data_IF_572071066550
#
_entry.id   IF_572071066550
#
_cell.length_a   1.000
_cell.length_b   1.000
_cell.length_c   1.000
_cell.angle_alpha   90.00
_cell.angle_beta   90.00
_cell.angle_gamma   90.00
#
_symmetry.space_group_name_H-M   'P 1'
#
loop_
_entity.id
_entity.type
_entity.pdbx_description
1 polymer ?
#
# COMPACT_ATOMS: atom_id res chain seq x y z
N UNK A 1 6.72 28.52 -5.44
CA UNK A 1 7.38 27.64 -5.39
C UNK A 1 6.75 26.19 -5.11
N UNK A 2 7.33 24.76 -5.69
CA UNK A 2 6.35 24.10 -5.14
C UNK A 2 7.01 22.92 -4.64
N UNK A 3 6.26 22.50 -3.28
CA UNK A 3 6.54 21.64 -2.42
C UNK A 3 6.40 20.00 -2.57
N UNK A 4 7.24 19.72 -2.90
CA UNK A 4 7.14 17.71 -3.14
C UNK A 4 7.78 17.54 -1.68
N UNK A 5 6.62 16.08 -1.52
CA UNK A 5 6.78 15.54 -0.25
C UNK A 5 6.17 14.22 -0.91
N UNK A 6 6.76 13.43 0.09
CA UNK A 6 5.87 11.99 0.18
C UNK A 6 5.16 11.63 1.61
N UNK A 7 3.97 11.03 1.88
CA UNK A 7 2.89 10.61 2.65
C UNK A 7 2.59 9.18 2.14
N UNK A 8 2.89 8.16 3.45
CA UNK A 8 2.60 6.95 3.36
C UNK A 8 2.43 6.43 5.01
N UNK A 9 1.74 5.71 5.07
CA UNK A 9 0.84 4.95 6.03
C UNK A 9 1.52 3.14 6.44
N UNK A 10 1.51 2.90 8.01
CA UNK A 10 2.31 2.11 8.20
C UNK A 10 1.44 1.12 9.31
N UNK A 11 0.88 -0.22 9.32
CA UNK A 11 0.62 -0.84 10.23
C UNK A 11 0.77 -2.21 10.19
N UNK A 12 0.75 -2.49 11.65
CA UNK A 12 1.87 -4.21 12.41
C UNK A 12 0.56 -4.65 12.52
N UNK A 13 -0.41 -5.55 11.39
CA UNK A 13 -1.77 -6.36 11.69
C UNK A 13 -2.23 -5.75 11.03
N UNK A 14 -3.69 -5.64 10.02
CA UNK A 14 -4.54 -4.73 9.48
C UNK A 14 -5.73 -5.39 9.76
N UNK A 15 -6.59 -4.83 10.88
CA UNK A 15 -6.00 -3.31 11.54
C UNK A 15 -5.07 -3.78 12.72
N UNK A 16 -4.48 -2.96 13.51
CA UNK A 16 -3.20 -3.36 14.40
C UNK A 16 -2.24 -2.24 14.77
N UNK A 17 -1.21 -1.81 15.25
CA UNK A 17 -0.99 -0.77 15.68
C UNK A 17 -0.13 -0.10 14.54
N UNK A 18 -0.88 1.04 14.65
CA UNK A 18 -0.32 1.74 13.02
C UNK A 18 0.12 2.90 13.14
N UNK A 19 0.75 3.19 12.18
CA UNK A 19 1.11 4.83 11.86
C UNK A 19 1.25 5.10 10.54
N UNK A 20 1.88 6.75 10.32
CA UNK A 20 1.61 7.86 9.41
C UNK A 20 2.55 8.52 9.43
N UNK A 21 3.56 8.44 8.21
CA UNK A 21 4.33 9.81 8.07
C UNK A 21 4.12 10.34 6.89
N UNK A 22 4.41 11.84 6.52
CA UNK A 22 5.19 12.61 5.77
C UNK A 22 6.63 13.14 5.71
N UNK A 23 7.24 13.31 4.90
CA UNK A 23 8.64 13.86 4.74
C UNK A 23 8.39 14.52 3.88
N UNK A 24 9.66 15.67 4.08
CA UNK A 24 10.06 16.75 2.51
C UNK A 24 11.64 16.11 2.67
N UNK A 25 12.63 16.60 4.08
CA UNK A 25 13.92 16.26 4.67
C UNK A 25 14.30 16.31 5.42
N UNK A 26 14.91 16.71 6.27
CA UNK A 26 15.30 16.09 7.90
C UNK A 26 14.87 17.05 8.80
N UNK A 27 14.80 18.07 8.18
CA UNK A 27 13.96 19.34 9.23
C UNK A 27 12.78 19.34 8.91
N UNK A 28 12.19 18.58 7.94
CA UNK A 28 10.64 18.90 7.55
C UNK A 28 9.94 17.69 7.30
N UNK A 29 9.55 16.80 8.29
CA UNK A 29 8.52 16.09 8.51
C UNK A 29 8.06 15.64 9.72
N UNK A 30 7.05 15.47 9.84
CA UNK A 30 5.78 14.22 11.16
C UNK A 30 5.47 12.82 11.21
N UNK A 31 5.46 12.54 11.90
CA UNK A 31 5.15 11.17 12.20
C UNK A 31 4.48 11.30 13.48
N UNK A 32 2.89 9.95 13.41
CA UNK A 32 2.06 9.80 14.52
C UNK A 32 1.36 8.47 14.41
N UNK A 33 0.49 8.24 14.78
CA UNK A 33 -0.13 6.57 14.51
C UNK A 33 -1.47 6.43 15.94
N UNK A 34 -1.48 5.29 16.15
CA UNK A 34 -2.58 4.66 17.36
C UNK A 34 -1.90 3.22 17.24
N UNK A 35 -2.75 2.94 18.54
CA UNK A 35 -3.02 1.70 19.07
C UNK A 35 -3.57 0.64 17.89
N UNK A 36 -4.64 1.22 17.53
CA UNK A 36 -5.20 0.11 16.69
C UNK A 36 -5.74 1.19 15.83
N UNK A 37 -5.46 0.84 14.22
CA UNK A 37 -5.74 1.10 13.08
C UNK A 37 -5.47 0.64 11.91
N UNK A 38 -5.38 1.18 10.32
CA UNK A 38 -5.39 0.41 9.23
C UNK A 38 -4.58 0.94 8.26
N UNK A 39 -3.73 0.14 7.28
CA UNK A 39 -2.91 0.64 6.70
C UNK A 39 -3.79 2.05 6.02
N UNK A 40 -4.60 2.01 5.71
CA UNK A 40 -5.67 3.00 4.44
C UNK A 40 -5.75 4.55 5.87
N UNK A 41 -6.37 4.06 6.97
CA UNK A 41 -5.71 5.00 8.01
C UNK A 41 -4.84 5.67 7.78
N UNK A 42 -3.58 4.90 7.80
CA UNK A 42 -2.08 5.56 7.99
C UNK A 42 -1.99 6.78 6.63
N UNK A 43 -2.13 6.22 5.58
CA UNK A 43 -2.25 6.85 4.23
C UNK A 43 -2.45 7.72 4.21
N UNK A 44 -4.40 7.89 4.83
CA UNK A 44 -5.02 9.35 4.79
C UNK A 44 -4.63 10.29 5.55
N UNK A 45 -4.32 9.82 6.92
CA UNK A 45 -3.81 10.49 7.61
C UNK A 45 -2.34 11.15 7.32
N UNK A 46 -1.65 10.70 6.67
CA UNK A 46 -0.15 11.10 6.54
C UNK A 46 -0.50 12.51 5.01
N UNK A 47 -1.31 12.07 4.65
CA UNK A 47 -2.21 13.40 3.39
C UNK A 47 -2.53 14.27 4.07
N UNK A 48 -3.29 14.36 5.17
CA UNK A 48 -4.32 15.26 6.10
C UNK A 48 -3.00 16.00 6.89
N UNK A 49 -2.11 15.40 7.59
CA UNK A 49 -1.14 15.99 8.42
C UNK A 49 0.31 16.93 7.28
N UNK A 50 0.07 16.46 6.18
CA UNK A 50 1.00 17.05 5.49
C UNK A 50 0.63 18.20 4.88
N UNK A 51 -0.83 18.66 4.30
CA UNK A 51 -1.86 19.91 4.08
C UNK A 51 -1.98 20.53 5.41
N UNK A 52 -2.32 20.06 6.54
CA UNK A 52 -2.15 20.84 7.50
C UNK A 52 -0.95 21.57 7.86
N UNK A 53 -0.07 20.58 8.17
CA UNK A 53 1.36 21.30 8.07
C UNK A 53 2.12 22.67 7.22
N UNK A 54 1.37 22.41 5.92
CA UNK A 54 1.50 23.63 5.08
C UNK A 54 0.62 24.45 4.70
N UNK A 55 -0.34 24.56 5.67
CA UNK A 55 -1.70 25.57 5.61
C UNK A 55 -1.12 26.90 5.33
N UNK A 56 -0.69 27.30 6.12
CA UNK A 56 0.24 28.46 5.47
C UNK A 56 1.03 29.09 4.57
N UNK A 57 1.52 27.93 3.30
CA UNK A 57 1.46 28.54 2.35
C UNK A 57 0.74 27.81 1.49
N UNK A 58 -0.24 27.87 1.45
CA UNK A 58 -2.08 27.34 0.39
C UNK A 58 -1.80 28.14 -0.46
N UNK A 59 -0.56 29.03 -1.17
CA UNK A 59 -0.30 29.32 -2.55
C UNK A 59 0.37 28.91 -3.51
N UNK A 60 1.46 28.05 -2.68
CA UNK A 60 2.11 26.94 -3.06
C UNK A 60 1.52 25.98 -3.27
N UNK A 61 2.35 25.10 -5.03
CA UNK A 61 1.57 24.06 -5.20
C UNK A 61 2.55 22.80 -4.29
N UNK A 62 1.67 21.92 -4.02
CA UNK A 62 2.22 20.86 -3.17
C UNK A 62 1.82 19.53 -4.02
N UNK A 63 3.10 19.22 -4.16
CA UNK A 63 3.66 17.56 -5.18
C UNK A 63 3.66 16.58 -4.40
N UNK A 64 2.75 15.85 -4.13
CA UNK A 64 2.18 14.68 -3.00
C UNK A 64 3.03 13.33 -3.85
N UNK A 65 4.15 13.07 -3.00
CA UNK A 65 4.19 11.20 -3.83
C UNK A 65 3.70 10.31 -3.01
N UNK A 66 2.97 9.11 -3.82
CA UNK A 66 2.37 8.37 -2.43
C UNK A 66 2.75 6.92 -3.44
N UNK A 67 2.38 5.81 -2.90
CA UNK A 67 2.52 4.72 -3.27
C UNK A 67 1.04 3.93 -2.98
N UNK A 68 0.28 4.27 -2.67
CA UNK A 68 -0.99 4.05 -2.49
C UNK A 68 -1.80 4.50 -3.15
N UNK A 69 -2.66 3.46 -3.74
CA UNK A 69 -3.54 3.98 -4.97
C UNK A 69 -4.94 4.44 -4.55
N UNK A 70 -5.09 3.74 -2.96
CA UNK A 70 -6.17 3.90 -2.39
C UNK A 70 -6.27 5.43 -2.06
N UNK A 71 -5.25 5.73 -1.06
CA UNK A 71 -5.34 7.05 -1.19
C UNK A 71 -5.43 8.34 -1.93
N UNK A 72 -4.44 8.25 -3.52
CA UNK A 72 -4.66 9.03 -4.55
C UNK A 72 -5.80 8.83 -4.90
N UNK A 73 -6.44 7.62 -4.93
CA UNK A 73 -8.29 7.39 -5.60
C UNK A 73 -9.49 8.07 -4.69
N UNK A 74 -9.24 7.81 -3.44
CA UNK A 74 -10.30 8.39 -2.55
C UNK A 74 -10.07 9.97 -2.56
N UNK A 75 -8.89 10.69 -2.43
CA UNK A 75 -8.71 12.38 -2.61
C UNK A 75 -9.49 12.91 -3.82
N UNK A 76 -8.67 12.21 -4.81
CA UNK A 76 -8.38 12.64 -6.59
C UNK A 76 -10.02 12.27 -6.93
N UNK A 77 -10.26 11.15 -7.06
CA UNK A 77 -11.51 11.11 -7.73
C UNK A 77 -12.75 10.73 -6.86
N UNK A 78 -13.26 9.79 -5.68
CA UNK A 78 -13.91 9.31 -5.19
C UNK A 78 -15.30 10.39 -4.26
N UNK A 79 -13.71 11.07 -3.44
CA UNK A 79 -14.26 12.14 -2.56
C UNK A 79 -15.20 13.14 -2.60
N UNK A 80 -15.21 13.63 -3.94
CA UNK A 80 -16.42 14.56 -4.50
C UNK A 80 -17.80 13.77 -5.19
N UNK A 81 -17.84 12.45 -5.25
CA UNK A 81 -18.73 11.48 -5.47
C UNK A 81 -19.33 11.20 -3.97
N UNK A 82 -19.01 11.13 -3.16
CA UNK A 82 -19.00 10.51 -1.88
C UNK A 82 -20.05 12.11 -0.84
N UNK A 83 -19.20 12.96 -1.00
CA UNK A 83 -19.66 14.69 -0.56
C UNK A 83 -20.71 14.63 -1.04
N UNK A 84 -21.55 14.54 -2.25
CA UNK A 84 -22.52 14.48 -3.39
C UNK A 84 -23.66 13.97 -2.45
N UNK A 85 -23.39 12.10 -2.43
CA UNK A 85 -23.97 11.56 -1.23
C UNK A 85 -24.16 11.63 -0.51
N UNK A 86 -23.87 12.43 0.32
CA UNK A 86 -23.40 12.77 2.15
C UNK A 86 -23.13 11.32 2.64
N UNK A 87 -21.64 11.08 2.25
CA UNK A 87 -20.32 10.33 2.45
C UNK A 87 -21.14 9.03 2.36
N UNK A 88 -21.64 8.54 1.53
CA UNK A 88 -22.02 7.33 1.71
C UNK A 88 -21.50 6.76 0.19
N UNK A 89 -21.53 5.03 0.15
CA UNK A 89 -21.08 4.63 -0.86
C UNK A 89 -21.84 4.12 -2.00
N UNK A 90 -22.16 4.01 -2.59
CA UNK A 90 -23.39 3.40 -3.47
C UNK A 90 -24.36 2.12 -3.54
N UNK A 91 -23.73 1.63 -2.75
CA UNK A 91 -24.78 0.92 -2.22
C UNK A 91 -25.73 1.29 -0.67
N UNK A 92 -24.83 2.45 -0.66
CA UNK A 92 -25.79 3.27 0.56
C UNK A 92 -24.91 3.46 2.14
N UNK A 93 -24.20 2.17 2.02
CA UNK A 93 -23.04 2.40 3.47
C UNK A 93 -22.32 3.30 3.52
N UNK A 94 -22.15 3.62 5.01
CA UNK A 94 -21.13 5.06 5.12
C UNK A 94 -19.81 4.38 4.38
N UNK A 95 -18.85 5.58 3.65
CA UNK A 95 -17.90 5.63 3.51
C UNK A 95 -16.39 5.07 4.80
N UNK A 96 -15.42 4.02 4.71
CA UNK A 96 -14.41 4.08 5.24
C UNK A 96 -13.86 5.12 5.41
N UNK A 97 -13.14 5.08 6.60
CA UNK A 97 -12.52 6.78 7.39
C UNK A 97 -12.88 8.06 7.03
N UNK A 98 -14.36 8.32 6.96
CA UNK A 98 -15.03 8.85 6.62
C UNK A 98 -14.81 10.18 7.33
N UNK A 99 -13.93 10.30 9.01
CA UNK A 99 -13.88 11.61 9.70
C UNK A 99 -12.52 11.89 9.09
N UNK A 100 -11.60 11.08 8.47
CA UNK A 100 -10.03 11.46 7.93
C UNK A 100 -10.61 11.91 6.74
N UNK A 101 -11.09 11.65 6.02
CA UNK A 101 -11.99 12.17 4.38
C UNK A 101 -12.50 13.30 4.74
N UNK A 102 -13.27 13.72 5.56
CA UNK A 102 -13.99 14.98 6.06
C UNK A 102 -13.02 16.31 6.35
N UNK A 103 -11.80 16.19 6.94
CA UNK A 103 -10.71 16.58 7.35
C UNK A 103 -10.06 17.00 5.95
N UNK A 104 -9.73 16.28 5.33
CA UNK A 104 -9.15 16.08 4.27
C UNK A 104 -9.92 16.69 3.25
N UNK A 105 -11.44 17.09 2.93
CA UNK A 105 -11.90 17.34 1.98
C UNK A 105 -12.00 19.17 2.81
N UNK A 106 -12.13 19.31 3.80
CA UNK A 106 -11.73 20.60 4.42
C UNK A 106 -9.99 21.35 4.20
N UNK A 107 -9.23 20.39 4.81
CA UNK A 107 -7.86 21.21 4.48
C UNK A 107 -7.47 21.09 2.83
N UNK A 108 -7.76 20.60 1.85
CA UNK A 108 -7.45 20.85 0.27
C UNK A 108 -8.40 22.09 -0.31
N UNK A 109 -9.55 22.52 0.49
CA UNK A 109 -9.91 23.68 -0.13
C UNK A 109 -9.10 24.86 -0.61
N UNK A 110 -8.98 25.33 -2.15
CA UNK A 110 -8.45 26.49 -2.47
C UNK A 110 -6.89 25.93 -2.47
N UNK A 111 -6.46 24.58 -2.37
CA UNK A 111 -5.01 24.43 -2.47
C UNK A 111 -4.65 23.79 -3.70
N UNK A 112 -3.57 23.90 -4.12
CA UNK A 112 -3.21 23.80 -5.37
C UNK A 112 -1.97 22.70 -5.08
N UNK A 113 -2.57 21.51 -5.90
CA UNK A 113 -2.13 19.72 -5.62
C UNK A 113 -1.97 19.09 -6.33
N UNK A 114 -0.67 18.30 -6.60
CA UNK A 114 -0.68 16.96 -7.48
C UNK A 114 -0.45 15.69 -6.95
N UNK A 115 -0.92 14.60 -7.64
CA UNK A 115 -0.38 13.64 -6.79
C UNK A 115 0.60 12.84 -7.61
N UNK A 116 1.63 12.00 -6.93
CA UNK A 116 2.11 11.60 -8.12
C UNK A 116 2.95 10.10 -7.31
N UNK A 117 2.37 8.99 -8.51
CA UNK A 117 2.30 8.08 -7.84
C UNK A 117 3.66 6.87 -7.81
N UNK A 118 4.57 6.29 -7.30
CA UNK A 118 5.44 6.02 -6.94
C UNK A 118 5.20 4.97 -6.60
N UNK A 119 6.05 4.04 -6.74
CA UNK A 119 6.37 2.05 -6.57
C UNK A 119 6.66 2.26 -5.12
N UNK A 120 5.90 1.84 -4.52
CA UNK A 120 6.50 1.64 -2.96
C UNK A 120 7.61 0.46 -3.30
N UNK A 121 8.67 0.49 -2.16
CA UNK A 121 10.09 -0.25 -1.99
C UNK A 121 10.78 -0.36 -3.00
N UNK A 122 10.89 0.57 -3.62
CA UNK A 122 11.83 0.63 -5.34
C UNK A 122 12.82 2.04 -5.40
N UNK A 123 13.41 1.85 -4.37
CA UNK A 123 14.45 3.12 -4.18
C UNK A 123 13.89 4.52 -4.00
N UNK A 124 12.50 4.66 -4.48
CA UNK A 124 12.59 6.56 -4.05
C UNK A 124 12.97 6.95 -2.61
N UNK A 125 14.09 7.62 -2.67
CA UNK A 125 14.53 7.94 -1.10
C UNK A 125 13.03 9.01 -0.68
N UNK A 126 12.22 10.08 -1.30
CA UNK A 126 11.22 10.26 -0.32
C UNK A 126 10.48 9.53 0.43
N UNK A 127 9.93 8.61 -0.69
CA UNK A 127 9.09 7.91 -0.03
C UNK A 127 9.50 6.64 0.75
N UNK A 128 10.52 6.13 0.91
CA UNK A 128 10.99 5.10 1.86
C UNK A 128 11.57 5.63 3.08
N UNK A 129 11.90 6.80 3.01
CA UNK A 129 11.63 7.58 4.26
C UNK A 129 10.36 8.15 5.02
N UNK A 130 10.05 8.55 4.06
CA UNK A 130 7.99 8.24 4.64
C UNK A 130 7.78 7.17 5.51
N UNK A 131 8.05 6.08 4.81
CA UNK A 131 7.59 4.52 5.35
C UNK A 131 8.49 4.10 6.53
N UNK A 132 9.51 4.29 6.33
CA UNK A 132 9.97 4.16 7.66
C UNK A 132 9.84 4.79 8.94
N UNK A 133 9.19 5.93 8.68
CA UNK A 133 8.93 7.11 9.85
C UNK A 133 7.33 6.27 10.03
N UNK A 134 6.47 6.14 9.51
CA UNK A 134 5.32 5.93 9.13
C UNK A 134 5.29 4.81 10.31
N UNK A 135 6.16 3.19 10.05
CA UNK A 135 6.50 2.03 10.82
C UNK A 135 7.39 2.15 11.64
N UNK A 136 8.13 2.89 12.05
CA UNK A 136 9.04 3.62 13.58
C UNK A 136 7.27 4.04 14.47
N UNK A 137 6.52 4.63 14.03
CA UNK A 137 5.18 5.33 14.65
C UNK A 137 4.71 4.48 15.00
N UNK A 138 3.93 2.90 14.10
CA UNK A 138 3.43 1.83 13.80
C UNK A 138 4.38 0.73 15.03
N UNK A 139 5.14 1.13 15.36
CA UNK A 139 6.59 0.00 15.86
C UNK A 139 6.48 0.55 17.43
N UNK A 140 6.57 1.83 17.50
CA UNK A 140 6.51 2.53 19.20
C UNK A 140 4.94 2.44 19.66
N UNK A 141 3.82 2.48 18.87
CA UNK A 141 2.33 1.73 19.27
C UNK A 141 2.41 0.72 19.51
N UNK A 142 3.19 -0.55 19.30
CA UNK A 142 3.13 -2.03 19.68
C UNK A 142 4.35 -2.19 20.70
N UNK A 143 4.89 -1.37 20.90
CA UNK A 143 5.50 -1.02 22.55
C UNK A 143 5.30 -0.29 23.43
N UNK A 144 4.19 0.15 22.99
CA UNK A 144 3.79 1.51 24.10
C UNK A 144 4.96 2.34 24.41
N UNK A 145 5.67 2.76 23.70
CA UNK A 145 7.08 3.32 23.55
C UNK A 145 6.69 5.44 22.80
N UNK A 146 7.10 5.58 23.52
CA UNK A 146 6.73 7.05 22.76
C UNK A 146 7.38 7.14 21.36
N UNK A 147 5.99 8.01 20.58
CA UNK A 147 5.98 8.08 19.17
C UNK A 147 7.41 9.09 18.53
N UNK A 148 7.88 9.06 17.52
CA UNK A 148 8.84 9.99 17.07
C UNK A 148 8.05 10.73 16.07
N UNK A 149 7.56 12.00 16.67
CA UNK A 149 6.71 12.85 16.42
C UNK A 149 7.24 13.79 14.99
N UNK A 150 8.53 13.88 14.73
CA UNK A 150 9.28 14.53 13.72
C UNK A 150 9.53 16.32 14.52
N UNK A 151 10.08 16.97 13.67
CA UNK A 151 10.18 18.61 14.05
C UNK A 151 9.47 19.34 13.29
N UNK A 152 8.17 18.58 12.32
CA UNK A 152 6.76 19.02 11.89
C UNK A 152 7.86 20.28 10.55
N UNK A 153 7.01 21.17 10.02
CA UNK A 153 7.23 21.62 8.70
C UNK A 153 7.70 23.21 9.57
N UNK A 154 8.83 23.40 8.97
CA UNK A 154 10.00 24.46 9.86
C UNK A 154 10.09 25.88 8.86
N UNK A 155 9.89 25.26 7.69
CA UNK A 155 10.12 26.28 6.30
C UNK A 155 9.43 27.47 6.78
N UNK A 156 9.71 28.94 6.83
CA UNK A 156 9.28 29.99 7.67
C UNK A 156 7.79 30.57 6.52
N UNK A 157 7.11 30.83 7.79
CA UNK A 157 6.17 32.11 7.39
C UNK A 157 7.10 32.80 7.34
N UNK A 158 6.97 33.62 6.84
CA UNK A 158 7.38 35.09 6.61
C UNK A 158 7.73 36.10 8.31
N UNK A 159 8.90 36.89 8.27
CA UNK A 159 9.16 37.34 9.67
C UNK A 159 8.30 37.95 10.39
N UNK A 160 7.35 37.81 11.31
CA UNK A 160 5.89 38.22 11.75
C UNK A 160 5.19 37.61 12.55
N UNK A 161 5.37 36.50 13.38
CA UNK A 161 4.72 35.62 13.84
C UNK A 161 5.44 34.94 14.72
N UNK A 162 5.60 35.46 15.99
CA UNK A 162 6.47 35.09 17.32
C UNK A 162 5.27 34.81 18.24
N UNK A 163 5.10 33.81 18.37
CA UNK A 163 4.16 33.53 20.12
C UNK A 163 4.91 32.02 20.66
N UNK A 164 5.61 31.85 21.30
CA UNK A 164 5.42 31.01 22.63
C UNK A 164 6.00 29.50 22.34
N UNK A 165 7.29 29.55 22.45
CA UNK A 165 7.85 27.89 22.28
C UNK A 165 8.07 28.24 24.73
N UNK A 166 7.53 27.35 25.09
CA UNK A 166 8.28 27.04 26.27
C UNK A 166 9.27 25.95 26.38
N UNK A 167 10.12 26.57 26.87
CA UNK A 167 11.20 25.74 27.18
C UNK A 167 11.59 24.84 28.35
N UNK A 168 11.91 23.57 28.24
CA UNK A 168 12.96 22.93 28.91
C UNK A 168 14.12 22.50 28.55
N UNK A 169 15.02 22.90 29.15
CA UNK A 169 16.45 22.71 29.00
C UNK A 169 16.96 21.50 29.57
N UNK A 170 17.86 20.76 29.83
CA UNK A 170 19.04 20.43 30.16
C UNK A 170 19.79 19.30 29.62
N UNK A 171 21.41 19.63 29.02
CA UNK A 171 22.44 19.20 29.57
C UNK A 171 22.97 18.53 28.46
N UNK A 172 24.07 18.69 27.62
CA UNK A 172 24.89 18.04 27.41
C UNK A 172 26.01 17.65 28.72
N UNK A 173 27.31 16.42 28.24
CA UNK A 173 28.28 16.80 28.07
C UNK A 173 28.96 16.26 26.68
N UNK A 174 29.95 16.98 25.93
CA UNK A 174 30.37 16.58 25.44
C UNK A 174 32.03 15.35 25.98
N UNK A 175 32.49 14.58 25.00
CA UNK A 175 33.91 14.50 24.83
C UNK A 175 34.45 14.30 23.78
N UNK A 176 35.43 14.66 23.14
CA UNK A 176 36.50 14.71 22.08
C UNK A 176 37.33 13.63 21.80
N UNK A 177 36.85 12.66 21.10
CA UNK A 177 38.53 12.07 20.80
C UNK A 177 38.12 11.30 18.86
N UNK A 178 39.41 12.31 18.63
CA UNK A 178 40.27 12.32 16.92
C UNK A 178 41.30 11.29 16.61
N UNK A 179 40.89 11.55 15.42
CA UNK A 179 42.27 10.47 14.47
C UNK A 179 41.75 9.48 13.91
N UNK A 180 42.04 8.82 13.10
CA UNK A 180 43.41 9.30 12.11
C UNK A 180 42.61 8.30 10.11
N UNK A 181 43.15 9.02 9.05
CA UNK A 181 43.16 8.45 7.37
C UNK A 181 43.73 7.37 7.47
N UNK A 182 43.26 6.28 6.60
CA UNK A 182 44.28 5.60 5.85
C UNK A 182 43.19 5.28 4.55
N UNK A 183 44.12 5.18 3.27
CA UNK A 183 44.23 5.33 2.10
C UNK A 183 44.45 4.28 1.67
N UNK A 184 43.77 3.37 0.67
CA UNK A 184 43.99 2.12 0.66
C UNK A 184 42.97 1.66 -1.08
N UNK A 185 44.06 2.46 -2.16
CA UNK A 185 44.10 2.21 -3.47
C UNK A 185 44.12 0.33 -3.83
N UNK A 186 43.00 -0.26 -4.83
CA UNK A 186 43.68 -1.16 -5.19
C UNK A 186 41.97 -1.80 -6.52
N UNK A 187 42.01 -1.69 -7.26
CA UNK A 187 42.41 -2.92 -8.45
C UNK A 187 40.72 -3.44 -8.54
N UNK A 188 40.62 -3.19 -9.52
CA UNK A 188 39.68 -3.95 -10.91
C UNK A 188 40.02 -5.17 -11.56
N UNK A 189 39.22 -6.16 -11.26
CA UNK A 189 39.83 -7.31 -12.20
C UNK A 189 38.53 -7.79 -12.40
N UNK A 190 38.00 -8.98 -13.89
CA UNK A 190 37.85 -8.68 -15.17
C UNK A 190 36.34 -8.92 -15.52
N UNK A 191 35.80 -8.74 -16.35
CA UNK A 191 35.08 -9.36 -17.38
C UNK A 191 35.39 -10.55 -17.73
N UNK A 192 34.27 -12.02 -17.44
CA UNK A 192 33.98 -12.90 -18.43
C UNK A 192 32.36 -13.04 -19.14
N UNK A 193 32.71 -12.98 -19.84
CA UNK A 193 32.06 -13.37 -21.10
C UNK A 193 32.01 -14.61 -21.32
N UNK A 194 31.00 -15.76 -20.95
CA UNK A 194 30.89 -16.78 -20.90
C UNK A 194 29.52 -17.09 -21.28
N UNK A 195 29.68 -17.39 -22.67
CA UNK A 195 28.49 -18.07 -23.31
C UNK A 195 28.63 -19.72 -22.94
N UNK A 196 27.59 -20.18 -22.02
CA UNK A 196 27.38 -21.88 -22.12
C UNK A 196 25.42 -21.73 -22.45
N UNK A 197 25.44 -22.31 -23.47
CA UNK A 197 24.16 -22.73 -23.28
C UNK A 197 23.93 -23.98 -22.86
N UNK A 198 23.68 -24.20 -21.68
CA UNK A 198 23.00 -25.26 -20.59
C UNK A 198 21.86 -26.39 -21.39
N UNK A 199 21.93 -27.56 -21.72
CA UNK A 199 20.41 -27.75 -22.04
C UNK A 199 19.85 -28.01 -20.71
N UNK A 200 18.52 -28.46 -21.60
CA UNK A 200 17.50 -28.62 -19.32
C UNK A 200 17.73 -29.60 -18.87
N UNK A 201 18.77 -29.77 -17.96
CA UNK A 201 18.78 -30.16 -16.86
C UNK A 201 17.40 -30.90 -15.92
N UNK A 202 17.11 -31.26 -16.02
CA UNK A 202 15.97 -32.30 -15.09
C UNK A 202 15.93 -31.08 -13.70
N UNK A 203 14.90 -30.03 -13.32
CA UNK A 203 14.68 -29.79 -11.85
C UNK A 203 14.04 -30.92 -11.43
N UNK A 204 15.37 -31.08 -9.89
CA UNK A 204 15.42 -32.52 -9.34
C UNK A 204 13.88 -31.55 -8.51
N UNK A 205 12.91 -32.10 -8.32
CA UNK A 205 11.79 -31.76 -7.49
C UNK A 205 12.02 -32.12 -6.20
N UNK A 206 12.70 -31.32 -4.93
CA UNK A 206 12.76 -31.66 -3.74
C UNK A 206 12.68 -30.93 -2.91
N UNK A 207 11.70 -30.26 -3.15
CA UNK A 207 10.38 -29.30 -2.25
C UNK A 207 9.65 -29.50 -2.83
N UNK A 208 8.26 -30.67 -1.89
CA UNK A 208 6.84 -30.95 -2.18
C UNK A 208 6.65 -29.67 -1.12
N UNK A 209 5.53 -29.32 -1.55
CA UNK A 209 5.19 -27.63 -1.12
C UNK A 209 4.22 -28.46 -0.29
N UNK A 210 4.23 -28.01 1.14
CA UNK A 210 3.69 -28.34 2.52
C UNK A 210 1.93 -27.93 2.20
N UNK A 211 1.58 -28.59 2.61
CA UNK A 211 0.07 -28.47 2.71
C UNK A 211 -0.11 -27.00 3.55
N UNK A 212 -0.77 -25.83 3.33
CA UNK A 212 -1.12 -24.38 4.09
C UNK A 212 -1.47 -25.22 5.36
N UNK A 213 -1.72 -24.73 6.74
CA UNK A 213 -2.51 -25.05 7.79
C UNK A 213 -3.82 -24.75 7.20
N UNK A 214 -4.50 -25.32 8.43
CA UNK A 214 -5.58 -25.06 8.14
C UNK A 214 -6.63 -23.90 8.73
N UNK A 215 -5.15 -22.97 9.46
CA UNK A 215 -6.69 -22.09 9.73
C UNK A 215 -5.83 -20.51 8.16
N UNK A 216 -4.92 -20.72 8.08
CA UNK A 216 -4.43 -20.06 7.40
C UNK A 216 -4.95 -20.33 5.74
N UNK A 217 -5.47 -21.57 5.44
CA UNK A 217 -6.45 -22.14 4.06
C UNK A 217 -7.59 -21.43 4.29
N UNK A 218 -8.11 -21.72 5.62
CA UNK A 218 -9.48 -21.03 5.88
C UNK A 218 -9.63 -19.53 5.54
N UNK A 219 -8.36 -18.65 6.20
CA UNK A 219 -8.68 -17.40 6.20
C UNK A 219 -8.19 -16.98 4.48
N UNK A 220 -7.32 -17.53 3.93
CA UNK A 220 -7.18 -16.90 2.66
C UNK A 220 -8.10 -17.16 1.85
N UNK A 221 -8.38 -18.60 1.95
CA UNK A 221 -10.09 -18.76 0.86
C UNK A 221 -11.42 -18.33 1.26
N UNK A 222 -11.51 -17.63 2.33
CA UNK A 222 -11.92 -16.84 2.53
C UNK A 222 -11.82 -15.55 1.92
N UNK A 223 -11.21 -14.86 2.02
CA UNK A 223 -10.35 -13.58 1.52
C UNK A 223 -10.85 -13.90 -0.50
N UNK A 224 -10.17 -15.02 -1.25
CA UNK A 224 -10.78 -15.31 -2.21
C UNK A 224 -11.94 -14.64 -2.45
N UNK A 225 -12.83 -15.67 -1.93
CA UNK A 225 -14.17 -15.71 -2.10
C UNK A 225 -15.50 -14.04 -1.97
N UNK A 226 -14.52 -13.50 -1.05
CA UNK A 226 -15.05 -11.98 -0.77
C UNK A 226 -14.10 -11.16 -1.82
N UNK A 227 -13.31 -11.06 -1.98
CA UNK A 227 -12.98 -10.62 -3.75
C UNK A 227 -13.89 -11.28 -4.68
N UNK A 228 -14.51 -12.07 -5.06
CA UNK A 228 -15.00 -12.78 -5.52
C UNK A 228 -16.40 -12.37 -6.10
N UNK A 229 -17.01 -11.85 -5.29
CA UNK A 229 -18.22 -11.28 -4.83
C UNK A 229 -18.82 -10.24 -6.32
N UNK A 230 -19.93 -10.55 -6.61
CA UNK A 230 -20.04 -10.06 -7.26
C UNK A 230 -20.47 -8.33 -6.86
N UNK A 231 -20.86 -8.08 -6.12
CA UNK A 231 -20.65 -6.25 -5.04
C UNK A 231 -19.13 -5.74 -5.98
N UNK A 232 -18.07 -6.22 -4.90
CA UNK A 232 -16.43 -6.00 -5.27
C UNK A 232 -16.72 -6.17 -6.22
N UNK A 233 -16.46 -6.70 -7.47
CA UNK A 233 -16.48 -6.97 -8.32
C UNK A 233 -16.51 -6.09 -9.60
N UNK A 234 -17.67 -4.94 -9.31
CA UNK A 234 -18.57 -4.03 -9.73
C UNK A 234 -17.80 -2.47 -9.32
N UNK A 235 -17.07 -2.77 -7.92
CA UNK A 235 -16.45 -1.53 -7.20
C UNK A 235 -14.88 -1.56 -7.18
N UNK A 236 -13.84 -0.40 -7.84
CA UNK A 236 -12.47 -0.17 -7.67
C UNK A 236 -12.08 -0.11 -6.13
N UNK A 237 -13.15 0.81 -5.38
CA UNK A 237 -12.94 0.84 -4.31
C UNK A 237 -12.71 -0.28 -3.38
N UNK A 238 -13.71 -0.81 -3.47
CA UNK A 238 -13.91 -2.76 -2.49
C UNK A 238 -12.90 -3.50 -3.07
N UNK A 239 -12.55 -3.75 -4.47
CA UNK A 239 -11.99 -5.03 -5.36
C UNK A 239 -10.08 -4.21 -4.80
N UNK A 240 -9.93 -3.32 -4.86
CA UNK A 240 -8.13 -2.94 -4.89
C UNK A 240 -7.61 -3.23 -3.07
N UNK A 241 -8.88 -3.59 -2.17
CA UNK A 241 -8.26 -3.90 -0.97
C UNK A 241 -7.90 -5.35 -0.77
N UNK A 242 -8.35 -5.84 -1.71
CA UNK A 242 -7.59 -7.49 -1.55
C UNK A 242 -6.21 -7.49 -2.53
N UNK A 243 -5.51 -6.47 -3.13
CA UNK A 243 -4.94 -6.38 -4.18
C UNK A 243 -3.67 -6.00 -3.85
N UNK A 244 -2.83 -7.00 -4.19
CA UNK A 244 -1.10 -7.02 -4.00
C UNK A 244 -0.84 -5.23 -4.99
N UNK A 245 -0.02 -4.71 -4.52
CA UNK A 245 0.56 -3.67 -5.77
C UNK A 245 1.26 -4.42 -7.19
N UNK A 246 1.55 -5.35 -6.60
CA UNK A 246 1.95 -6.30 -8.03
C UNK A 246 1.20 -6.78 -8.81
N UNK A 247 -0.19 -6.98 -8.58
CA UNK A 247 -1.48 -7.87 -8.90
C UNK A 247 -0.94 -8.13 -10.60
N UNK A 248 -0.99 -9.02 -10.84
CA UNK A 248 -1.83 -9.65 -11.81
C UNK A 248 -2.59 -10.64 -12.12
N UNK A 249 -3.83 -11.02 -13.22
CA UNK A 249 -5.08 -11.95 -13.75
C UNK A 249 -4.51 -11.82 -14.97
N UNK A 250 -4.36 -13.30 -15.38
CA UNK A 250 -4.63 -13.99 -16.43
C UNK A 250 -5.65 -14.50 -16.77
N UNK A 251 -6.51 -14.05 -17.07
CA UNK A 251 -8.09 -14.63 -17.88
C UNK A 251 -7.85 -15.54 -18.56
N UNK A 252 -9.19 -16.35 -18.27
CA UNK A 252 -9.38 -17.17 -19.31
C UNK A 252 -9.28 -17.32 -21.02
N UNK A 253 -9.18 -16.06 -21.16
CA UNK A 253 -9.07 -15.80 -22.81
C UNK A 253 -7.89 -15.04 -23.29
N UNK A 254 -6.93 -15.65 -22.35
CA UNK A 254 -5.53 -15.07 -22.37
C UNK A 254 -4.92 -13.31 -22.26
N UNK A 255 -6.57 -12.72 -21.64
CA UNK A 255 -5.99 -11.50 -21.62
C UNK A 255 -5.15 -10.97 -19.84
N UNK A 256 -3.99 -10.22 -19.71
CA UNK A 256 -3.14 -9.77 -18.75
C UNK A 256 -3.94 -8.76 -18.05
N UNK A 257 -4.52 -8.76 -16.80
CA UNK A 257 -5.01 -7.59 -16.44
C UNK A 257 -3.78 -7.44 -15.13
N UNK A 258 -3.84 -6.22 -15.14
CA UNK A 258 -3.10 -5.52 -13.75
C UNK A 258 -4.07 -4.53 -12.93
N UNK A 259 -3.57 -3.61 -11.80
CA UNK A 259 -4.16 -3.32 -11.04
C UNK A 259 -5.11 -1.69 -11.67
N UNK A 260 -3.84 -1.29 -12.92
CA UNK A 260 -4.94 -0.51 -13.61
C UNK A 260 -4.96 -0.48 -14.78
N UNK A 261 -4.87 -1.82 -15.27
CA UNK A 261 -6.35 -2.24 -16.30
C UNK A 261 -7.79 -2.36 -15.59
N UNK A 262 -7.47 -3.26 -14.07
CA UNK A 262 -8.93 -3.75 -13.16
C UNK A 262 -9.41 -1.87 -13.42
N UNK A 263 -8.82 -0.77 -12.56
CA UNK A 263 -9.32 0.40 -12.64
C UNK A 263 -10.09 0.72 -13.33
N UNK A 264 -8.97 1.08 -14.56
CA UNK A 264 -9.61 1.34 -16.04
C UNK A 264 -10.96 0.70 -16.45
N UNK A 265 -11.17 -0.43 -16.17
CA UNK A 265 -12.74 -1.59 -16.55
C UNK A 265 -13.38 -0.81 -16.13
N UNK A 266 -13.25 -1.00 -14.46
CA UNK A 266 -14.60 -0.68 -13.74
C UNK A 266 -14.86 1.25 -13.83
N UNK A 267 -13.60 1.89 -14.05
CA UNK A 267 -14.10 3.56 -13.53
C UNK A 267 -14.61 3.78 -15.28
N UNK A 268 -14.53 2.93 -16.52
CA UNK A 268 -15.31 2.71 -17.28
C UNK A 268 -17.13 2.29 -17.23
N UNK A 269 -17.61 2.21 -16.02
CA UNK A 269 -18.70 1.28 -15.80
C UNK A 269 -18.68 0.10 -16.34
N UNK A 270 -18.38 -0.67 -16.68
CA UNK A 270 -17.57 -2.10 -17.11
C UNK A 270 -17.55 -2.95 -15.75
N UNK A 271 -17.63 -4.16 -15.95
CA UNK A 271 -17.86 -5.38 -14.90
C UNK A 271 -16.68 -6.32 -15.07
N UNK A 272 -16.20 -6.53 -13.99
CA UNK A 272 -15.27 -7.51 -14.09
C UNK A 272 -16.48 -8.85 -14.38
N UNK A 273 -16.04 -10.06 -14.58
CA UNK A 273 -16.74 -11.62 -14.78
C UNK A 273 -17.40 -11.76 -13.89
N UNK A 274 -18.74 -11.55 -13.51
CA UNK A 274 -19.30 -12.25 -12.18
C UNK A 274 -19.29 -13.99 -11.93
N UNK A 275 -18.97 -14.78 -10.72
CA UNK A 275 -18.44 -15.68 -10.36
C UNK A 275 -19.81 -15.99 -9.50
N UNK A 276 -19.90 -17.22 -9.42
CA UNK A 276 -20.85 -18.13 -8.87
C UNK A 276 -19.72 -18.99 -8.03
N UNK A 277 -20.76 -20.06 -7.67
CA UNK A 277 -19.66 -21.30 -6.60
C UNK A 277 -18.33 -21.47 -6.40
N UNK A 278 -17.78 -21.83 -5.41
CA UNK A 278 -16.49 -21.83 -5.69
C UNK A 278 -16.49 -23.53 -4.95
N UNK A 279 -15.12 -24.11 -5.27
CA UNK A 279 -14.96 -25.09 -4.61
C UNK A 279 -13.26 -25.74 -4.40
N UNK A 280 -12.87 -25.55 -2.74
CA UNK A 280 -11.46 -25.54 -2.94
C UNK A 280 -10.70 -27.24 -3.05
N UNK A 281 -10.20 -27.10 -4.13
CA UNK A 281 -9.11 -28.34 -4.36
C UNK A 281 -7.81 -28.45 -3.63
N UNK A 282 -6.79 -27.40 -3.45
CA UNK A 282 -6.26 -27.39 -2.76
C UNK A 282 -5.73 -26.03 -2.09
N UNK A 283 -4.78 -26.06 -1.34
CA UNK A 283 -3.95 -25.21 -0.77
C UNK A 283 -2.48 -25.50 -0.20
N UNK A 284 -1.75 -24.78 -0.55
CA UNK A 284 -0.14 -25.18 -0.39
C UNK A 284 0.73 -24.00 0.28
N UNK A 285 1.30 -24.26 1.41
CA UNK A 285 2.16 -22.96 1.55
C UNK A 285 3.29 -23.16 0.99
N UNK A 286 3.67 -21.89 -0.13
CA UNK A 286 5.21 -21.59 -1.23
C UNK A 286 6.30 -21.34 0.01
N UNK A 287 6.00 -20.65 1.02
CA UNK A 287 6.97 -19.96 1.77
C UNK A 287 5.91 -19.48 2.59
N UNK A 288 6.33 -18.51 4.31
CA UNK A 288 6.06 -18.30 5.34
C UNK A 288 4.95 -17.04 4.97
N UNK A 289 4.70 -16.49 3.82
CA UNK A 289 4.45 -15.42 3.36
C UNK A 289 3.32 -15.28 1.96
N UNK A 290 3.32 -16.99 1.26
CA UNK A 290 3.36 -17.23 0.42
C UNK A 290 2.31 -18.62 0.52
N UNK A 291 1.01 -18.09 -0.15
CA UNK A 291 0.17 -19.48 -0.39
C UNK A 291 -0.76 -19.13 -1.24
N UNK A 292 -0.40 -20.87 -2.25
CA UNK A 292 -1.27 -20.92 -3.25
C UNK A 292 -2.47 -21.39 -3.20
N UNK A 293 -3.47 -21.32 -3.77
CA UNK A 293 -4.93 -21.74 -4.15
C UNK A 293 -5.33 -22.24 -5.42
N UNK A 294 -5.92 -23.02 -5.17
CA UNK A 294 -6.15 -24.03 -6.97
C UNK A 294 -7.96 -24.03 -6.07
N UNK A 295 -8.47 -23.99 -7.59
CA UNK A 295 -10.16 -24.27 -6.86
C UNK A 295 -10.95 -24.01 -8.36
N UNK A 296 -11.80 -24.75 -8.07
CA UNK A 296 -13.22 -24.66 -9.31
C UNK A 296 -14.38 -23.22 -8.83
N UNK A 297 -14.90 -22.50 -9.80
CA UNK A 297 -15.51 -21.70 -9.66
C UNK A 297 -16.36 -21.97 -11.55
N UNK A 298 -17.64 -21.92 -11.22
CA UNK A 298 -18.73 -21.85 -11.58
C UNK A 298 -19.05 -20.48 -12.28
N UNK A 299 -18.68 -19.73 -13.16
CA UNK A 299 -18.85 -18.65 -13.91
C UNK A 299 -20.96 -18.49 -13.82
N UNK A 300 -21.17 -17.26 -13.21
CA UNK A 300 -22.77 -17.15 -13.07
C UNK A 300 -23.28 -16.71 -14.46
N UNK A 301 -22.25 -16.23 -15.82
CA UNK A 301 -22.69 -16.25 -16.92
C UNK A 301 -23.22 -17.80 -17.69
N UNK A 302 -23.17 -18.82 -16.87
CA UNK A 302 -23.47 -20.22 -17.22
C UNK A 302 -22.77 -21.19 -18.28
N UNK A 303 -21.21 -19.89 -18.58
CA UNK A 303 -19.94 -20.64 -19.37
C UNK A 303 -19.50 -21.74 -18.20
N UNK A 304 -18.69 -22.27 -18.84
CA UNK A 304 -17.68 -23.97 -18.49
C UNK A 304 -17.37 -23.58 -17.35
N UNK A 305 -17.16 -24.42 -16.22
CA UNK A 305 -16.31 -24.40 -15.11
C UNK A 305 -15.25 -24.04 -15.07
N UNK A 306 -14.38 -23.14 -14.26
CA UNK A 306 -13.26 -22.64 -14.26
C UNK A 306 -12.69 -23.55 -13.41
N UNK A 307 -10.93 -23.86 -13.50
CA UNK A 307 -10.15 -24.30 -12.64
C UNK A 307 -9.12 -23.34 -12.24
N UNK A 308 -9.19 -22.35 -11.31
CA UNK A 308 -8.50 -21.43 -10.86
C UNK A 308 -7.39 -21.53 -10.04
N UNK A 309 -6.18 -21.14 -10.20
CA UNK A 309 -5.28 -20.44 -9.12
C UNK A 309 -5.05 -19.32 -8.89
N UNK A 310 -4.69 -19.36 -7.63
CA UNK A 310 -4.21 -17.76 -6.97
C UNK A 310 -3.27 -17.79 -5.73
N UNK A 311 -2.31 -16.57 -6.17
CA UNK A 311 -1.31 -16.37 -5.33
C UNK A 311 -1.44 -15.52 -4.53
N UNK A 312 -1.63 -15.64 -2.69
CA UNK A 312 -1.93 -14.29 -1.89
C UNK A 312 -0.28 -14.60 -0.79
N UNK A 313 -0.16 -13.48 -0.85
CA UNK A 313 1.03 -12.74 -0.13
C UNK A 313 0.81 -12.28 0.76
N UNK A 314 1.52 -12.43 2.46
CA UNK A 314 1.22 -11.93 3.29
C UNK A 314 2.09 -10.84 3.33
N UNK A 315 1.44 -9.36 3.31
CA UNK A 315 1.95 -8.57 3.39
C UNK A 315 2.20 -7.97 4.83
N UNK A 316 2.23 -6.37 4.97
CA UNK A 316 2.04 -5.41 6.07
C UNK A 316 0.91 -5.27 6.69
N UNK A 317 -0.19 -5.01 5.01
CA UNK A 317 -1.08 -4.99 5.42
C UNK A 317 -2.04 -6.05 5.42
N UNK A 318 -1.81 -7.62 5.31
CA UNK A 318 -2.40 -8.70 5.72
C UNK A 318 -2.08 -9.42 4.09
N UNK A 319 -3.11 -10.27 3.84
CA UNK A 319 -3.23 -10.98 2.73
C UNK A 319 -3.40 -10.61 1.79
N UNK A 320 -2.46 -10.05 0.51
CA UNK A 320 -3.25 -9.84 -0.50
C UNK A 320 -2.63 -10.80 -1.73
N UNK A 321 -3.60 -10.24 -3.05
CA UNK A 321 -3.86 -11.25 -3.93
C UNK A 321 -2.76 -10.53 -4.80
N UNK A 322 -1.86 -11.70 -5.20
CA UNK A 322 -0.47 -11.24 -5.93
C UNK A 322 -0.53 -11.57 -7.65
N UNK A 323 -1.14 -12.83 -8.43
CA UNK A 323 -1.41 -13.16 -8.80
C UNK A 323 -2.91 -14.01 -8.77
N UNK A 324 -3.53 -14.18 -10.05
CA UNK A 324 -4.92 -15.05 -10.26
C UNK A 324 -4.86 -15.63 -12.17
N UNK A 325 -4.94 -16.99 -11.86
CA UNK A 325 -5.34 -17.31 -13.71
C UNK A 325 -6.57 -17.69 -13.53
N UNK A 326 -7.47 -18.16 -14.64
CA UNK A 326 -8.17 -18.89 -14.94
C UNK A 326 -8.37 -19.58 -16.26
N UNK A 327 -8.33 -21.10 -16.18
CA UNK A 327 -8.65 -21.88 -16.93
C UNK A 327 -9.89 -22.21 -16.98
N UNK A 328 -10.29 -22.82 -18.56
CA UNK A 328 -11.65 -23.51 -18.55
C UNK A 328 -11.44 -25.02 -18.17
N UNK A 329 -12.17 -25.64 -17.68
CA UNK A 329 -12.16 -27.02 -16.90
C UNK A 329 -12.60 -27.85 -18.33
N UNK A 330 -11.84 -28.84 -19.05
CA UNK A 330 -12.19 -29.73 -20.33
C UNK A 330 -12.90 -30.71 -20.02
N UNK A 331 -14.17 -30.94 -20.68
CA UNK A 331 -14.81 -31.77 -20.53
C UNK A 331 -14.05 -33.49 -20.39
N UNK A 332 -14.17 -34.47 -19.41
CA UNK A 332 -13.70 -35.86 -19.33
C UNK A 332 -14.36 -36.26 -20.47
#
# INVERSE_FOLDING_TARGET
MTIIAAADGSALGNPGPAGWAWYIDEQNWAAGGWDHGTNNMGELQAVLELFRATEHLAGEELRILCDSQYAINCISKWMPGWKKRGWKKADGKPVMNQEILKELDAAIQNRSYTFEWVRGHAGHELNEAADERARAAATAHQRSAPVPHGPGFTRDAAPGSAAAATTAAAAEPRTTAKTEAETGAGQAAPVHTGSHAAAPGELAASGQAEPAGAETTAMVFGLERGMLDGKVRTSFEEFVDFLHPGYQEVSRHGGLLDVATVQQVLDSGQRLPATGPTQLLTAHALADDLVLLAYRMKPADGSATLVCSSWWQQTEQGWKLRFRQETAEQPR
#
